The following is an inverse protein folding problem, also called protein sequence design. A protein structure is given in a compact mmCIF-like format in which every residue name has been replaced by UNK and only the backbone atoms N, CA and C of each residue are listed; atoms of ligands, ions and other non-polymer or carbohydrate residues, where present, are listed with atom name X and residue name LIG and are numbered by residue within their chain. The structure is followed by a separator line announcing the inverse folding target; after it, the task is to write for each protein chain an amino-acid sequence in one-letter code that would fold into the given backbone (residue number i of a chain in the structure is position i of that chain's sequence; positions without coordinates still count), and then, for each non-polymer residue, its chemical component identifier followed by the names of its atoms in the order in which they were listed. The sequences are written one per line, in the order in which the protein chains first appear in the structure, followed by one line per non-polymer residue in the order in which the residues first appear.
data_IF_465899002509
#
_entry.id   IF_465899002509
#
_cell.length_a   1.000
_cell.length_b   1.000
_cell.length_c   1.000
_cell.angle_alpha   90.00
_cell.angle_beta   90.00
_cell.angle_gamma   90.00
#
_symmetry.space_group_name_H-M   'P 1'
#
loop_
_entity.id
_entity.type
_entity.pdbx_description
1 polymer ?
#
# COMPACT_ATOMS: atom_id res chain seq x y z
N UNK A 1 5.43 4.15 -20.48
CA UNK A 1 4.37 3.86 -19.18
C UNK A 1 4.02 2.32 -18.68
N UNK A 2 3.75 2.42 -17.63
CA UNK A 2 3.13 1.44 -17.06
C UNK A 2 1.66 0.78 -17.00
N UNK A 3 1.62 -0.18 -17.35
CA UNK A 3 -0.26 -0.33 -18.00
C UNK A 3 -0.47 -1.56 -17.18
N UNK A 4 -1.50 -1.66 -16.40
CA UNK A 4 -1.97 -3.05 -15.55
C UNK A 4 -3.28 -3.48 -16.17
N UNK A 5 -3.58 -4.15 -16.32
CA UNK A 5 -5.34 -4.16 -16.62
C UNK A 5 -6.06 -5.42 -15.89
N UNK A 6 -7.38 -4.68 -15.65
CA UNK A 6 -7.71 -5.60 -14.17
C UNK A 6 -9.23 -5.63 -14.69
N UNK A 7 -9.92 -6.80 -14.08
CA UNK A 7 -11.26 -7.38 -14.48
C UNK A 7 -12.13 -6.69 -12.84
N UNK A 8 -13.61 -6.45 -13.30
CA UNK A 8 -14.31 -6.80 -11.86
C UNK A 8 -14.16 -8.57 -11.33
N UNK A 9 -14.10 -8.56 -10.40
CA UNK A 9 -14.37 -9.45 -9.15
C UNK A 9 -15.89 -9.81 -9.38
N UNK A 10 -16.45 -10.78 -9.93
CA UNK A 10 -17.74 -11.13 -9.97
C UNK A 10 -18.12 -11.12 -8.94
N UNK A 11 -19.11 -10.02 -8.11
CA UNK A 11 -19.96 -10.76 -7.09
C UNK A 11 -21.03 -11.68 -7.55
N UNK A 12 -21.56 -12.74 -6.93
CA UNK A 12 -22.75 -13.28 -6.78
C UNK A 12 -23.53 -11.98 -6.89
N UNK A 13 -24.87 -12.18 -7.83
CA UNK A 13 -25.94 -11.27 -7.25
C UNK A 13 -26.94 -11.95 -5.76
N UNK A 14 -26.98 -10.79 -4.88
CA UNK A 14 -28.12 -11.02 -3.84
C UNK A 14 -29.36 -11.95 -5.01
N UNK A 15 -29.71 -12.38 -4.72
CA UNK A 15 -30.97 -12.87 -5.09
C UNK A 15 -31.87 -12.65 -4.42
N UNK A 16 -32.65 -11.21 -5.25
CA UNK A 16 -34.29 -11.34 -4.79
C UNK A 16 -34.78 -11.36 -6.40
N UNK A 17 -36.04 -12.01 -6.20
CA UNK A 17 -36.96 -12.73 -7.46
C UNK A 17 -37.43 -12.03 -8.36
N UNK A 18 -37.61 -12.13 -9.30
CA UNK A 18 -38.27 -12.74 -10.80
C UNK A 18 -38.51 -11.28 -11.76
N UNK A 19 -38.70 -11.72 -13.07
CA UNK A 19 -39.24 -11.18 -14.19
C UNK A 19 -39.44 -10.05 -15.05
N UNK A 20 -37.95 -10.18 -15.94
CA UNK A 20 -38.89 -10.75 -17.37
C UNK A 20 -37.49 -10.50 -18.19
N UNK A 21 -38.06 -11.44 -19.11
CA UNK A 21 -37.11 -11.42 -20.60
C UNK A 21 -36.56 -10.44 -21.13
N UNK A 22 -35.02 -10.61 -21.52
CA UNK A 22 -34.71 -10.69 -22.84
C UNK A 22 -33.25 -10.71 -23.01
N UNK A 23 -32.79 -11.32 -24.12
CA UNK A 23 -31.43 -11.67 -24.78
C UNK A 23 -30.88 -11.05 -24.69
N UNK A 24 -29.53 -10.72 -24.13
CA UNK A 24 -28.21 -10.64 -24.46
C UNK A 24 -27.35 -10.57 -23.48
N UNK A 25 -26.50 -11.98 -24.04
CA UNK A 25 -25.31 -12.01 -23.93
C UNK A 25 -24.25 -11.59 -23.96
N UNK A 26 -24.20 -10.28 -22.83
CA UNK A 26 -23.44 -9.02 -23.44
C UNK A 26 -22.23 -9.74 -22.27
N UNK A 27 -21.40 -10.37 -23.03
CA UNK A 27 -19.88 -10.95 -22.65
C UNK A 27 -18.95 -9.48 -22.57
N UNK A 28 -19.62 -8.44 -21.41
CA UNK A 28 -18.27 -7.21 -21.53
C UNK A 28 -17.15 -8.41 -21.00
N UNK A 29 -16.33 -8.45 -22.16
CA UNK A 29 -14.38 -8.53 -21.67
C UNK A 29 -14.46 -6.94 -21.13
N UNK A 30 -14.61 -7.15 -20.07
CA UNK A 30 -14.64 -6.11 -18.66
C UNK A 30 -13.37 -5.71 -18.45
N UNK A 31 -12.35 -6.11 -19.35
CA UNK A 31 -11.05 -5.50 -18.64
C UNK A 31 -10.53 -4.32 -19.01
N UNK A 32 -10.47 -3.16 -18.17
CA UNK A 32 -9.94 -2.03 -17.86
C UNK A 32 -8.24 -2.13 -17.68
N UNK A 33 -7.88 -1.33 -18.77
CA UNK A 33 -6.50 -0.82 -18.37
C UNK A 33 -6.04 0.28 -17.14
N UNK A 34 -5.45 0.24 -16.33
CA UNK A 34 -4.68 1.10 -15.69
C UNK A 34 -3.38 1.67 -15.84
N UNK A 35 -3.43 2.99 -15.78
CA UNK A 35 -1.67 3.22 -16.59
C UNK A 35 -1.08 4.61 -15.40
N UNK A 36 0.43 4.59 -15.17
CA UNK A 36 1.34 5.34 -14.48
C UNK A 36 2.68 5.71 -15.63
N UNK A 37 2.40 6.79 -15.33
CA UNK A 37 3.96 7.16 -15.76
C UNK A 37 5.14 6.67 -15.36
N UNK A 38 6.05 6.51 -16.25
CA UNK A 38 7.63 6.13 -15.64
C UNK A 38 8.70 7.25 -16.32
N UNK A 39 9.69 7.45 -15.69
CA UNK A 39 10.27 8.34 -15.74
C UNK A 39 12.07 7.54 -16.18
N UNK A 40 12.56 7.71 -17.23
CA UNK A 40 13.80 7.57 -17.66
C UNK A 40 15.01 7.98 -17.03
N UNK A 41 15.58 7.13 -16.60
CA UNK A 41 17.35 7.10 -15.92
C UNK A 41 18.25 7.25 -16.69
N UNK A 42 18.20 6.39 -17.40
CA UNK A 42 18.96 5.78 -18.72
C UNK A 42 18.43 5.33 -19.68
N UNK A 43 19.55 4.60 -21.06
CA UNK A 43 19.33 3.46 -22.11
C UNK A 43 18.69 2.42 -21.64
N UNK A 44 19.19 2.03 -20.31
CA UNK A 44 19.02 0.42 -19.58
C UNK A 44 18.13 0.55 -18.38
N UNK A 45 17.78 1.58 -17.95
CA UNK A 45 16.83 2.17 -16.61
C UNK A 45 16.08 2.59 -16.86
N UNK A 46 14.91 2.61 -16.17
CA UNK A 46 13.57 3.63 -15.76
C UNK A 46 12.90 3.48 -14.43
N UNK A 47 12.55 4.20 -13.89
CA UNK A 47 12.07 4.11 -12.88
C UNK A 47 10.02 3.89 -12.84
N UNK A 48 8.91 3.05 -12.92
CA UNK A 48 7.92 3.51 -12.71
C UNK A 48 6.58 3.65 -11.70
N UNK A 49 5.84 4.62 -11.09
CA UNK A 49 5.05 4.04 -10.14
C UNK A 49 4.12 2.86 -10.49
N UNK A 50 3.99 2.05 -10.12
CA UNK A 50 2.38 0.96 -9.94
C UNK A 50 1.59 1.77 -10.22
N UNK A 51 0.55 1.20 -10.99
CA UNK A 51 -1.04 1.62 -10.91
C UNK A 51 -1.59 1.06 -9.75
N UNK A 52 -2.34 1.88 -9.39
CA UNK A 52 -3.42 1.92 -8.14
C UNK A 52 -4.63 1.11 -8.80
N UNK A 53 -4.79 -0.27 -7.96
CA UNK A 53 -5.98 -1.09 -8.18
C UNK A 53 -6.63 -0.70 -7.22
N UNK A 54 -8.13 -1.45 -7.40
CA UNK A 54 -9.04 -1.28 -6.65
C UNK A 54 -9.07 -3.05 -5.74
N UNK A 55 -9.76 -3.24 -4.52
CA UNK A 55 -9.99 -4.66 -4.09
C UNK A 55 -10.75 -5.12 -4.70
N UNK A 56 -11.87 -4.64 -5.64
CA UNK A 56 -13.17 -5.22 -6.11
C UNK A 56 -12.38 -5.96 -7.52
N UNK A 57 -11.18 -5.60 -7.82
CA UNK A 57 -10.59 -6.15 -9.17
C UNK A 57 -9.72 -7.20 -9.27
N UNK A 58 -9.63 -8.22 -9.86
CA UNK A 58 -9.09 -9.07 -10.44
C UNK A 58 -7.94 -8.58 -11.06
N UNK A 59 -6.18 -8.67 -10.90
CA UNK A 59 -4.99 -8.41 -11.85
C UNK A 59 -5.05 -9.27 -12.94
N UNK A 60 -5.33 -8.58 -14.46
CA UNK A 60 -4.87 -9.86 -15.62
C UNK A 60 -3.80 -9.93 -15.99
N UNK A 61 -2.53 -8.84 -15.63
CA UNK A 61 -1.34 -8.55 -15.93
C UNK A 61 -0.78 -7.40 -15.95
N UNK A 62 0.20 -7.34 -16.19
CA UNK A 62 1.09 -5.84 -15.99
C UNK A 62 2.14 -5.76 -17.35
N UNK A 63 2.14 -4.80 -18.16
CA UNK A 63 2.65 -4.64 -19.36
C UNK A 63 3.43 -3.26 -18.90
N UNK A 64 4.85 -2.78 -19.83
CA UNK A 64 5.63 -1.11 -20.21
C UNK A 64 4.82 -1.17 -21.77
N UNK A 65 4.31 0.45 -21.94
CA UNK A 65 3.73 0.69 -23.30
C UNK A 65 4.70 1.70 -23.61
N UNK A 66 5.72 1.39 -25.07
CA UNK A 66 6.57 2.40 -25.35
C UNK A 66 6.09 2.53 -26.82
N UNK A 67 5.39 3.70 -26.81
CA UNK A 67 4.99 4.18 -27.87
C UNK A 67 3.65 2.95 -28.42
N UNK A 68 3.86 2.05 -29.26
CA UNK A 68 2.96 1.53 -30.32
C UNK A 68 3.48 -0.01 -29.51
N UNK A 69 4.60 0.34 -29.06
CA UNK A 69 5.08 -1.70 -28.50
C UNK A 69 4.17 -1.90 -27.06
N UNK A 70 4.27 -2.98 -26.85
CA UNK A 70 3.39 -3.74 -25.72
C UNK A 70 4.61 -4.86 -25.27
N UNK A 71 5.22 -4.89 -23.99
CA UNK A 71 6.22 -6.14 -23.34
C UNK A 71 5.49 -6.16 -22.24
N UNK A 72 5.31 -7.51 -21.83
CA UNK A 72 5.12 -8.02 -20.54
C UNK A 72 6.59 -7.37 -19.53
N UNK A 73 6.02 -7.42 -18.32
CA UNK A 73 6.65 -7.27 -17.60
C UNK A 73 7.64 -8.44 -16.93
N UNK A 74 6.35 -10.18 -17.07
CA UNK A 74 7.43 -11.18 -17.23
C UNK A 74 8.68 -11.91 -18.00
N UNK A 75 8.41 -11.22 -18.95
CA UNK A 75 9.60 -11.13 -20.28
C UNK A 75 11.10 -10.65 -19.91
N UNK A 76 10.19 -9.12 -19.38
CA UNK A 76 11.55 -8.27 -18.99
C UNK A 76 12.06 -8.70 -17.89
N UNK A 77 11.89 -9.03 -16.24
CA UNK A 77 11.74 -9.12 -15.19
C UNK A 77 11.97 -10.47 -14.93
N UNK A 78 11.79 -11.56 -15.22
CA UNK A 78 11.72 -13.18 -15.32
C UNK A 78 11.03 -13.29 -14.43
N UNK A 79 9.99 -12.62 -13.81
CA UNK A 79 8.90 -13.02 -12.67
C UNK A 79 7.81 -12.46 -12.62
N UNK A 80 6.92 -13.18 -11.73
CA UNK A 80 5.44 -12.77 -12.26
C UNK A 80 5.22 -11.14 -11.06
N UNK A 81 4.45 -10.55 -11.43
CA UNK A 81 3.87 -9.80 -10.69
C UNK A 81 2.74 -9.63 -10.06
N UNK A 82 2.76 -9.22 -8.39
CA UNK A 82 1.33 -9.59 -7.46
C UNK A 82 1.36 -8.72 -6.61
N UNK A 83 0.32 -8.01 -7.14
CA UNK A 83 -0.72 -6.87 -6.01
C UNK A 83 -1.34 -7.63 -4.64
N UNK A 84 -0.68 -6.93 -3.41
CA UNK A 84 -1.31 -6.72 -2.00
C UNK A 84 -2.25 -6.35 -1.52
N UNK A 85 -3.12 -6.53 -0.31
CA UNK A 85 -4.37 -5.91 -0.04
C UNK A 85 -2.87 -4.01 0.72
N UNK A 86 -3.56 -3.18 0.95
CA UNK A 86 -2.88 -2.17 2.02
C UNK A 86 -2.34 -3.16 2.94
N UNK A 87 -1.67 -2.35 3.94
CA UNK A 87 -1.37 -2.86 5.15
C UNK A 87 -2.35 -2.10 5.83
N UNK A 88 -2.32 -2.84 7.43
CA UNK A 88 -3.34 -2.51 8.59
C UNK A 88 -2.34 -2.26 9.20
N UNK A 89 -2.57 -0.95 9.86
CA UNK A 89 -1.41 0.00 11.51
C UNK A 89 -2.59 -0.33 12.28
N UNK A 90 -2.10 -0.51 13.34
CA UNK A 90 -3.50 -0.51 14.43
C UNK A 90 -2.72 0.30 15.55
N UNK A 91 -3.83 1.29 16.51
CA UNK A 91 -3.62 2.52 16.96
C UNK A 91 -2.70 2.22 18.08
N UNK A 92 -1.74 2.86 18.22
CA UNK A 92 -0.63 3.06 19.86
C UNK A 92 -2.09 2.72 20.74
N UNK A 93 -1.64 1.55 21.72
CA UNK A 93 -2.00 1.08 23.16
C UNK A 93 -3.75 0.92 22.82
N UNK A 94 -3.66 0.27 21.63
CA UNK A 94 -5.22 -0.39 21.30
C UNK A 94 -5.78 -0.75 22.26
N UNK A 95 -5.11 -1.95 23.20
CA UNK A 95 -5.78 -2.52 24.25
C UNK A 95 -6.01 -1.42 25.61
N UNK A 96 -5.52 -0.22 25.92
CA UNK A 96 -5.75 0.88 26.45
C UNK A 96 -5.35 2.24 26.05
N UNK A 97 -6.28 2.63 25.41
CA UNK A 97 -6.34 3.79 24.28
C UNK A 97 -6.05 5.26 25.28
N UNK A 98 -6.64 5.05 26.86
CA UNK A 98 -6.78 6.66 27.86
C UNK A 98 -5.17 6.36 28.38
N UNK A 99 -4.30 5.60 28.32
CA UNK A 99 -2.72 5.88 29.26
C UNK A 99 -1.70 6.13 27.91
N UNK A 100 -0.79 6.91 28.91
CA UNK A 100 0.18 7.30 28.19
C UNK A 100 0.84 6.46 27.98
N UNK A 101 1.64 6.66 26.15
CA UNK A 101 2.21 5.31 25.36
C UNK A 101 3.25 5.10 26.40
N UNK A 102 4.02 3.79 26.32
CA UNK A 102 5.03 3.43 26.97
C UNK A 102 5.87 3.04 26.36
N UNK A 103 7.19 3.21 25.83
CA UNK A 103 8.02 2.52 24.80
C UNK A 103 8.20 1.28 25.53
N UNK A 104 8.86 0.56 24.47
CA UNK A 104 9.39 -0.89 24.55
C UNK A 104 10.68 -1.48 25.21
N UNK A 105 11.02 -2.16 25.24
CA UNK A 105 12.52 -2.29 26.03
C UNK A 105 13.28 -2.32 25.13
N UNK A 106 14.43 -1.08 25.24
CA UNK A 106 15.09 -0.56 24.43
C UNK A 106 14.55 0.87 24.38
N UNK A 107 13.54 1.53 24.91
CA UNK A 107 13.54 2.87 24.24
C UNK A 107 12.48 3.36 23.05
N UNK A 108 11.95 2.15 22.15
CA UNK A 108 11.46 2.33 20.85
C UNK A 108 9.86 2.27 21.11
N UNK A 109 10.01 2.85 20.08
CA UNK A 109 8.35 2.78 19.50
C UNK A 109 8.03 1.33 18.88
N UNK A 110 6.89 0.84 19.35
CA UNK A 110 6.32 -0.12 18.52
C UNK A 110 5.14 0.07 18.08
N UNK A 111 5.06 -0.21 16.96
CA UNK A 111 3.44 0.03 16.00
C UNK A 111 3.52 -1.14 14.75
N UNK A 112 2.32 -1.85 15.81
CA UNK A 112 1.86 -2.96 15.27
C UNK A 112 0.83 -3.03 14.10
N UNK A 113 0.01 -4.09 13.12
CA UNK A 113 -0.34 -3.99 11.90
C UNK A 113 -0.35 -5.44 11.42
N UNK A 114 -0.57 -5.07 9.92
CA UNK A 114 -0.96 -6.51 9.18
C UNK A 114 -0.06 -6.08 7.58
N UNK A 115 0.44 -7.16 6.71
CA UNK A 115 1.12 -7.07 5.78
C UNK A 115 2.10 -6.12 5.58
N UNK A 116 2.56 -5.65 6.44
CA UNK A 116 3.72 -4.30 6.51
C UNK A 116 4.87 -4.76 5.45
N UNK A 117 5.46 -5.79 5.77
CA UNK A 117 6.84 -6.50 4.97
C UNK A 117 5.91 -6.11 2.82
N UNK A 118 4.98 -6.67 3.17
CA UNK A 118 4.18 -6.92 1.55
C UNK A 118 3.91 -5.54 0.94
N UNK A 119 3.79 -3.83 1.69
CA UNK A 119 3.50 -2.49 1.04
C UNK A 119 4.50 -2.01 1.40
N UNK A 120 5.91 -2.13 2.43
CA UNK A 120 7.18 -1.26 2.51
C UNK A 120 8.10 -2.01 2.72
N UNK A 121 9.26 -1.59 2.03
CA UNK A 121 10.61 -2.18 3.05
C UNK A 121 11.08 -1.24 4.01
N UNK A 122 12.26 -1.48 4.78
CA UNK A 122 12.65 -0.69 6.11
C UNK A 122 13.15 0.59 5.19
N UNK A 123 13.78 0.67 4.17
CA UNK A 123 14.56 1.68 3.35
C UNK A 123 13.47 2.68 2.85
N UNK A 124 12.30 2.15 2.76
CA UNK A 124 11.16 3.35 1.75
C UNK A 124 10.53 3.78 2.98
N UNK A 125 10.19 3.34 3.80
CA UNK A 125 9.11 3.91 5.36
C UNK A 125 9.66 4.80 5.73
N UNK A 126 8.78 5.80 6.30
CA UNK A 126 9.28 7.12 7.15
C UNK A 126 8.70 6.77 7.55
N UNK A 127 8.56 6.95 9.10
CA UNK A 127 7.66 6.84 10.14
C UNK A 127 8.24 8.60 10.64
N UNK A 128 7.04 9.40 11.40
CA UNK A 128 7.27 10.69 12.19
C UNK A 128 6.49 10.54 13.35
N UNK A 129 7.59 11.24 14.70
CA UNK A 129 6.76 11.37 15.70
C UNK A 129 7.01 13.24 15.62
N UNK A 130 5.22 13.57 15.79
CA UNK A 130 5.42 15.03 15.97
C UNK A 130 5.76 15.77 14.51
N UNK A 131 7.13 16.46 14.99
CA UNK A 131 7.13 17.53 13.92
C UNK A 131 9.22 16.74 12.91
N UNK A 132 9.11 15.27 13.81
CA UNK A 132 10.81 15.34 13.34
C UNK A 132 10.18 13.54 13.19
N UNK A 133 11.49 12.82 12.49
CA UNK A 133 11.23 11.68 11.81
C UNK A 133 11.41 10.51 12.92
N UNK A 134 10.87 9.37 12.82
CA UNK A 134 11.34 7.98 13.96
C UNK A 134 12.00 7.66 12.80
N UNK A 135 13.26 7.13 13.33
CA UNK A 135 14.03 6.42 12.67
C UNK A 135 13.85 4.44 12.78
N UNK A 136 13.23 4.07 11.46
CA UNK A 136 13.04 2.78 11.42
C UNK A 136 14.12 2.16 11.51
N UNK A 137 13.90 1.09 12.69
CA UNK A 137 14.84 0.17 12.66
C UNK A 137 15.05 -1.38 12.22
N UNK A 138 13.55 -1.58 12.57
CA UNK A 138 13.14 -3.11 12.41
C UNK A 138 11.84 -3.14 11.70
N UNK A 139 11.22 -3.82 10.66
CA UNK A 139 10.01 -4.08 10.30
C UNK A 139 9.96 -5.32 10.19
N UNK A 140 8.96 -5.83 10.42
CA UNK A 140 8.71 -7.46 9.73
C UNK A 140 7.25 -7.31 9.43
N UNK A 141 6.95 -8.78 9.04
CA UNK A 141 4.95 -8.20 8.80
C UNK A 141 3.83 -7.89 9.36
N UNK A 142 4.07 -8.08 10.45
CA UNK A 142 3.91 -7.59 12.06
C UNK A 142 3.61 -6.41 12.97
N UNK A 143 5.24 -5.79 13.01
CA UNK A 143 5.61 -4.81 13.99
C UNK A 143 6.41 -3.82 12.84
N UNK A 144 6.57 -2.57 13.01
CA UNK A 144 7.05 -1.82 12.84
C UNK A 144 7.97 -1.20 14.00
N UNK A 145 9.42 -0.98 14.68
CA UNK A 145 10.06 -0.73 15.47
C UNK A 145 10.59 1.08 14.99
N UNK A 146 10.41 1.76 15.49
CA UNK A 146 11.05 3.03 15.69
C UNK A 146 11.81 3.48 16.78
N UNK A 147 13.11 3.87 16.70
CA UNK A 147 13.64 5.00 17.67
C UNK A 147 13.20 6.56 17.39
N UNK A 148 12.65 6.98 18.69
CA UNK A 148 12.30 8.05 18.74
C UNK A 148 13.18 8.89 19.10
N UNK A 149 13.68 10.10 18.45
CA UNK A 149 14.24 11.40 18.68
C UNK A 149 14.84 11.56 20.06
N UNK A 150 16.23 12.08 20.17
CA UNK A 150 16.59 12.10 21.67
C UNK A 150 15.61 13.18 22.60
N UNK A 151 15.39 14.40 22.04
CA UNK A 151 14.26 15.18 22.06
C UNK A 151 13.23 15.38 21.91
N UNK A 152 12.08 15.66 22.64
CA UNK A 152 10.55 15.51 22.53
C UNK A 152 10.20 16.52 21.30
N UNK A 153 9.50 15.96 20.47
CA UNK A 153 9.58 16.64 18.79
C UNK A 153 8.01 17.46 19.08
N UNK A 154 7.81 18.72 18.51
CA UNK A 154 6.77 19.43 18.77
C UNK A 154 5.74 18.71 18.62
N UNK A 155 4.41 19.07 18.73
CA UNK A 155 3.10 18.12 18.16
C UNK A 155 2.48 19.41 17.40
N UNK A 156 2.14 18.36 16.20
CA UNK A 156 1.56 18.51 15.04
C UNK A 156 0.38 19.52 15.08
N UNK A 157 -0.55 18.98 16.16
CA UNK A 157 -1.58 19.58 16.69
C UNK A 157 -1.62 20.80 17.78
N UNK A 158 -2.62 21.59 17.76
CA UNK A 158 -2.37 23.07 18.42
C UNK A 158 -2.81 22.18 20.56
N UNK A 159 -2.99 20.86 20.91
CA UNK A 159 -2.82 20.70 21.91
C UNK A 159 -1.53 20.55 22.48
N UNK A 160 -1.43 21.46 23.67
CA UNK A 160 -0.28 21.70 24.36
C UNK A 160 -0.11 20.11 25.08
N UNK A 161 1.38 19.88 24.68
CA UNK A 161 2.25 18.55 25.24
C UNK A 161 2.25 18.86 26.33
N UNK A 162 1.89 17.45 27.24
CA UNK A 162 1.89 17.41 28.76
C UNK A 162 3.49 17.63 28.64
N UNK A 163 4.23 18.57 29.82
CA UNK A 163 5.86 18.75 30.02
C UNK A 163 5.59 17.76 31.09
N UNK A 164 6.66 16.94 31.27
CA UNK A 164 8.12 16.14 32.18
C UNK A 164 7.93 17.06 32.99
N UNK A 165 7.55 17.39 34.25
CA UNK A 165 7.43 18.11 35.38
C UNK A 165 9.18 17.09 36.45
#
# INVERSE_FOLDING_TARGET
MITVWVEPKENPPMRRRRRRRRNNQLVFNSTVPKQEHCTVVSSSEMTCLTPRVTPDTKVMGVWFELDNVKVAFESVAGKTFSYYPNPELFALNRDDPDTPYRFKPGGVIAVEGKGLTRAMTRGEVVAWLGDKECEVKTLDSTHLYCEPPEKQPASLGNHKLPSLR
#
